data_IF_739276462221
#
_entry.id   IF_739276462221
#
_cell.length_a   1.000
_cell.length_b   1.000
_cell.length_c   1.000
_cell.angle_alpha   90.00
_cell.angle_beta   90.00
_cell.angle_gamma   90.00
#
_symmetry.space_group_name_H-M   'P 1'
#
loop_
_entity.id
_entity.type
_entity.pdbx_description
1 polymer ?
#
# COMPACT_ATOMS: atom_id res chain seq x y z
N UNK A 1 35.36 6.78 -28.64
CA UNK A 1 35.08 6.23 -27.20
C UNK A 1 34.39 7.34 -26.96
N UNK A 2 33.22 7.31 -26.64
CA UNK A 2 31.87 7.68 -25.88
C UNK A 2 31.68 7.10 -24.84
N UNK A 3 31.93 7.32 -23.70
CA UNK A 3 31.69 7.31 -22.37
C UNK A 3 30.35 8.08 -21.90
N UNK A 4 29.34 7.04 -22.61
CA UNK A 4 28.25 7.51 -21.42
C UNK A 4 27.95 7.25 -20.55
N UNK A 5 28.61 7.99 -19.31
CA UNK A 5 28.65 7.42 -17.97
C UNK A 5 26.50 8.13 -17.69
N UNK A 6 26.02 6.28 -18.19
CA UNK A 6 24.73 6.59 -18.13
C UNK A 6 24.53 6.06 -16.44
N UNK A 7 24.04 7.23 -15.66
CA UNK A 7 23.84 7.69 -14.35
C UNK A 7 22.66 6.51 -14.40
N UNK A 8 22.86 5.23 -14.58
CA UNK A 8 21.44 3.86 -14.30
C UNK A 8 20.88 4.38 -12.85
N UNK A 9 19.53 4.98 -13.12
CA UNK A 9 18.78 4.46 -11.65
C UNK A 9 19.04 3.49 -10.80
N UNK A 10 19.60 3.48 -9.85
CA UNK A 10 19.51 2.19 -9.61
C UNK A 10 18.82 2.01 -8.41
N UNK A 11 17.58 1.30 -8.52
CA UNK A 11 17.02 0.81 -7.61
C UNK A 11 17.05 -0.74 -7.19
N UNK A 12 17.06 -0.91 -5.75
CA UNK A 12 17.08 -1.99 -5.42
C UNK A 12 16.64 -2.56 -4.58
N UNK A 13 15.88 -3.41 -4.59
CA UNK A 13 14.75 -4.09 -3.06
C UNK A 13 16.30 -4.99 -2.36
N UNK A 14 16.14 -4.22 -1.43
CA UNK A 14 16.68 -4.64 0.14
C UNK A 14 16.35 -6.16 0.52
N UNK A 15 15.07 -5.57 1.01
CA UNK A 15 14.49 -6.89 1.92
C UNK A 15 12.69 -6.41 1.55
N UNK A 16 11.77 -7.28 1.28
CA UNK A 16 10.35 -7.12 1.74
C UNK A 16 9.80 -8.20 2.94
N UNK A 17 9.14 -7.24 3.85
CA UNK A 17 8.78 -7.77 5.35
C UNK A 17 7.53 -7.30 5.49
N UNK A 18 6.72 -8.28 6.00
CA UNK A 18 5.13 -7.99 6.48
C UNK A 18 5.78 -7.27 8.31
N UNK A 19 5.66 -6.04 8.34
CA UNK A 19 5.88 -5.76 9.97
C UNK A 19 4.60 -5.74 10.72
N UNK A 20 3.47 -5.99 10.17
CA UNK A 20 2.44 -5.71 11.25
C UNK A 20 0.82 -6.73 10.51
N UNK A 21 0.28 -7.39 11.05
CA UNK A 21 -0.85 -8.06 10.24
C UNK A 21 -1.84 -8.16 11.48
N UNK A 22 -2.95 -7.82 11.10
CA UNK A 22 -4.22 -7.50 12.56
C UNK A 22 -5.34 -8.69 12.07
N UNK A 23 -5.88 -9.25 11.87
CA UNK A 23 -7.37 -10.09 11.66
C UNK A 23 -8.32 -9.87 12.82
N UNK A 24 -9.57 -9.71 12.82
CA UNK A 24 -10.58 -10.02 13.82
C UNK A 24 -11.87 -9.67 13.03
N UNK A 25 -12.17 -10.89 13.67
CA UNK A 25 -13.86 -11.78 13.27
C UNK A 25 -14.66 -11.32 14.96
N UNK A 26 -15.18 -10.20 15.31
CA UNK A 26 -15.74 -10.00 16.21
C UNK A 26 -16.84 -10.84 16.43
N UNK A 27 -17.63 -10.55 15.35
CA UNK A 27 -19.29 -11.51 15.37
C UNK A 27 -18.73 -13.21 14.71
N UNK A 28 -18.13 -13.25 14.53
CA UNK A 28 -17.64 -14.76 14.71
C UNK A 28 -18.50 -15.55 15.58
N UNK A 29 -19.25 -16.74 15.69
CA UNK A 29 -19.87 -17.23 14.35
C UNK A 29 -21.06 -17.07 14.24
N UNK A 30 -21.64 -16.04 14.83
CA UNK A 30 -23.07 -15.03 13.90
C UNK A 30 -23.02 -15.04 13.04
N UNK A 31 -22.12 -14.42 12.50
CA UNK A 31 -22.53 -13.90 11.18
C UNK A 31 -21.97 -15.00 9.75
N UNK A 32 -21.69 -15.80 10.02
CA UNK A 32 -22.09 -17.55 9.16
C UNK A 32 -23.31 -18.16 9.23
N UNK A 33 -24.58 -17.47 9.88
CA UNK A 33 -26.46 -17.51 9.79
C UNK A 33 -26.43 -15.99 8.89
N UNK A 34 -25.56 -15.43 8.57
CA UNK A 34 -26.24 -14.45 7.67
C UNK A 34 -26.18 -14.47 5.94
N UNK A 35 -26.90 -14.12 5.33
CA UNK A 35 -26.35 -13.99 3.43
C UNK A 35 -25.15 -13.47 3.47
N UNK A 36 -24.55 -13.90 2.81
CA UNK A 36 -22.80 -13.11 2.73
C UNK A 36 -22.77 -12.47 1.54
N UNK A 37 -23.19 -11.05 1.74
CA UNK A 37 -23.39 -10.02 1.11
C UNK A 37 -22.35 -9.11 1.92
N UNK A 38 -21.25 -9.72 1.63
CA UNK A 38 -20.27 -8.50 2.35
C UNK A 38 -20.27 -7.01 1.57
N UNK A 39 -19.80 -6.26 2.16
CA UNK A 39 -19.41 -4.65 1.40
C UNK A 39 -17.85 -4.82 2.22
N UNK A 40 -17.66 -4.78 1.25
CA UNK A 40 -15.78 -4.76 1.26
C UNK A 40 -15.10 -3.35 1.13
N UNK A 41 -15.00 -2.36 2.53
CA UNK A 41 -14.22 -1.19 2.27
C UNK A 41 -12.74 -1.70 2.27
N UNK A 42 -11.82 -0.88 1.48
CA UNK A 42 -11.05 -1.07 1.03
C UNK A 42 -9.67 0.20 1.55
N UNK A 43 -9.16 0.51 2.30
CA UNK A 43 -8.11 1.91 2.87
C UNK A 43 -7.00 1.12 2.29
N UNK A 44 -6.01 2.33 2.20
CA UNK A 44 -4.75 2.43 1.81
C UNK A 44 -4.02 3.33 2.14
N UNK A 45 -3.14 2.96 3.08
CA UNK A 45 -1.72 4.09 3.32
C UNK A 45 -0.52 3.69 3.32
N UNK A 46 -0.13 4.75 2.32
CA UNK A 46 1.27 4.13 2.14
C UNK A 46 2.58 5.09 3.06
N UNK A 47 3.47 5.63 4.14
CA UNK A 47 4.64 5.72 4.02
C UNK A 47 5.50 5.27 3.83
N UNK A 48 6.58 6.63 4.02
CA UNK A 48 7.99 6.31 3.54
C UNK A 48 8.87 6.51 4.62
N UNK A 49 9.76 6.56 4.81
CA UNK A 49 10.96 7.13 5.58
C UNK A 49 12.29 6.75 5.33
N UNK A 50 13.32 7.38 6.01
CA UNK A 50 14.44 7.39 5.22
C UNK A 50 15.33 6.74 6.34
N UNK A 51 16.15 5.58 6.13
CA UNK A 51 16.91 4.60 7.35
C UNK A 51 18.48 5.34 7.23
N UNK A 52 18.86 5.40 5.64
CA UNK A 52 20.17 5.82 5.63
C UNK A 52 20.49 6.61 4.24
N UNK A 53 21.81 6.84 4.20
CA UNK A 53 22.31 7.29 2.94
C UNK A 53 22.05 6.56 1.55
N UNK A 54 20.69 6.99 0.95
CA UNK A 54 20.11 6.29 -0.75
C UNK A 54 19.63 5.20 -0.01
N UNK A 55 19.13 4.76 1.29
CA UNK A 55 18.40 3.92 1.82
C UNK A 55 17.12 3.99 2.48
N UNK A 56 15.64 3.70 1.72
CA UNK A 56 13.92 3.95 1.98
C UNK A 56 13.10 2.97 2.91
N UNK A 57 12.68 2.94 3.63
CA UNK A 57 11.70 1.92 4.06
C UNK A 57 10.53 2.52 3.74
N UNK A 58 9.38 1.62 3.07
CA UNK A 58 8.30 2.26 2.05
C UNK A 58 7.49 1.17 3.05
N UNK A 59 6.56 1.72 3.65
CA UNK A 59 5.26 1.24 4.44
C UNK A 59 4.10 1.16 3.54
N UNK A 60 3.60 0.03 3.53
CA UNK A 60 2.40 0.12 2.46
C UNK A 60 1.09 -0.75 3.45
N UNK A 61 0.01 0.12 4.09
CA UNK A 61 -1.03 -0.21 5.14
C UNK A 61 -2.02 -0.66 4.27
N UNK A 62 -2.71 -1.81 4.29
CA UNK A 62 -3.94 -2.35 3.76
C UNK A 62 -4.95 -2.54 4.75
N UNK A 63 -5.74 -1.96 5.19
CA UNK A 63 -6.97 -2.12 5.64
C UNK A 63 -7.79 -2.27 5.23
N UNK A 64 -8.42 -3.68 5.48
CA UNK A 64 -9.92 -4.60 4.75
C UNK A 64 -10.79 -4.47 5.46
N UNK A 65 -11.70 -3.94 5.35
CA UNK A 65 -13.11 -3.86 6.19
C UNK A 65 -14.12 -4.49 6.02
N UNK A 66 -14.73 -5.40 5.91
CA UNK A 66 -16.07 -6.38 5.51
C UNK A 66 -17.24 -6.23 6.41
N UNK A 67 -18.02 -5.50 6.14
CA UNK A 67 -19.79 -5.42 6.67
C UNK A 67 -20.39 -6.40 6.24
N UNK A 68 -21.67 -7.16 6.94
CA UNK A 68 -22.66 -7.85 5.98
C UNK A 68 -23.89 -7.33 6.98
N UNK A 69 -24.62 -6.44 6.04
CA UNK A 69 -25.62 -5.73 6.62
C UNK A 69 -25.17 -4.43 7.77
N UNK A 70 -25.34 -5.06 9.12
CA UNK A 70 -25.19 -3.76 9.72
C UNK A 70 -23.78 -4.45 10.53
N UNK A 71 -24.01 -5.60 10.67
CA UNK A 71 -22.64 -6.42 11.49
C UNK A 71 -21.14 -6.50 10.58
N UNK A 72 -20.27 -6.16 11.26
CA UNK A 72 -18.55 -6.35 10.66
C UNK A 72 -18.58 -7.70 11.14
N UNK A 73 -18.68 -7.94 9.46
CA UNK A 73 -17.88 -9.30 9.17
C UNK A 73 -16.30 -9.76 9.86
N UNK A 74 -15.31 -9.16 9.20
CA UNK A 74 -13.90 -9.33 9.58
C UNK A 74 -13.12 -7.95 9.17
N UNK A 75 -12.67 -7.40 10.13
CA UNK A 75 -11.51 -6.95 9.87
C UNK A 75 -10.09 -7.18 9.39
N UNK A 76 -9.33 -6.61 8.24
CA UNK A 76 -8.10 -7.50 8.18
C UNK A 76 -7.27 -6.04 7.86
N UNK A 77 -5.89 -5.82 8.48
CA UNK A 77 -4.83 -4.97 8.73
C UNK A 77 -3.25 -6.23 7.85
N UNK A 78 -3.27 -5.17 7.58
CA UNK A 78 -1.74 -5.72 6.65
C UNK A 78 -1.07 -4.61 6.60
N UNK A 79 0.39 -4.66 7.11
CA UNK A 79 1.55 -3.55 7.02
C UNK A 79 2.42 -4.08 6.49
N UNK A 80 2.60 -4.07 5.07
CA UNK A 80 3.82 -4.83 4.08
C UNK A 80 4.94 -3.41 4.03
N UNK A 81 5.76 -3.91 4.52
CA UNK A 81 7.06 -3.06 4.61
C UNK A 81 8.45 -3.51 3.90
N UNK A 82 8.62 -2.72 2.69
CA UNK A 82 10.19 -2.39 2.16
C UNK A 82 10.92 -1.79 2.09
N UNK A 83 12.33 -2.17 2.18
CA UNK A 83 13.50 -1.68 2.31
C UNK A 83 14.30 -1.73 0.92
N UNK A 84 14.32 -0.32 0.46
CA UNK A 84 14.45 -0.01 -1.09
C UNK A 84 16.52 0.85 -1.06
N UNK A 85 16.70 0.28 -1.77
CA UNK A 85 18.04 1.22 -2.04
C UNK A 85 17.62 1.87 -3.19
N UNK A 86 17.81 3.37 -3.31
CA UNK A 86 17.37 4.17 -4.71
C UNK A 86 19.02 5.05 -4.36
N UNK A 87 19.25 5.17 -5.68
CA UNK A 87 20.36 5.63 -5.66
C UNK A 87 20.18 6.28 -7.22
N UNK A 88 20.73 8.09 -7.67
CA UNK A 88 20.92 8.26 -8.63
C UNK A 88 19.62 8.92 -9.36
N UNK A 89 18.12 9.43 -8.75
CA UNK A 89 17.24 9.58 -8.87
C UNK A 89 16.94 11.22 -7.55
N UNK A 90 16.11 11.96 -8.35
CA UNK A 90 16.09 13.57 -7.68
C UNK A 90 14.20 13.78 -7.62
N UNK A 91 14.10 14.64 -6.74
CA UNK A 91 13.10 15.13 -6.89
C UNK A 91 11.90 14.09 -7.18
N UNK A 92 10.52 14.70 -8.19
CA UNK A 92 9.47 13.88 -8.68
C UNK A 92 9.51 12.77 -8.91
N UNK A 93 10.93 12.17 -9.37
CA UNK A 93 11.12 10.67 -9.90
C UNK A 93 11.11 10.13 -8.82
N UNK A 94 11.80 10.48 -7.32
CA UNK A 94 11.55 9.78 -5.73
C UNK A 94 11.15 9.60 -5.60
N UNK A 95 10.04 10.98 -5.40
CA UNK A 95 8.60 10.59 -4.73
C UNK A 95 7.73 9.61 -6.07
N UNK A 96 7.70 9.56 -6.87
CA UNK A 96 7.15 8.56 -8.06
C UNK A 96 7.48 7.11 -7.34
N UNK A 97 9.15 6.74 -7.80
CA UNK A 97 9.55 5.41 -7.25
C UNK A 97 9.00 5.51 -5.94
N UNK A 98 9.03 5.69 -4.44
CA UNK A 98 8.37 5.82 -2.98
C UNK A 98 7.06 5.69 -3.11
N UNK A 99 6.27 6.44 -3.65
CA UNK A 99 4.91 6.49 -3.74
C UNK A 99 3.66 5.56 -4.79
N UNK A 100 4.44 5.36 -6.04
CA UNK A 100 3.68 4.38 -6.58
C UNK A 100 4.53 2.97 -7.33
N UNK A 101 5.47 3.26 -7.68
CA UNK A 101 6.35 1.87 -7.79
C UNK A 101 6.55 0.90 -6.32
N UNK A 102 7.31 1.35 -5.62
CA UNK A 102 7.21 0.83 -4.30
C UNK A 102 6.10 0.54 -3.71
N UNK A 103 4.94 0.84 -3.26
CA UNK A 103 3.93 0.35 -2.96
C UNK A 103 3.13 -0.97 -4.19
N UNK A 104 3.38 -0.59 -5.64
CA UNK A 104 2.62 -1.99 -6.34
C UNK A 104 3.60 -3.09 -6.31
N UNK A 105 4.77 -2.99 -5.54
CA UNK A 105 5.74 -4.33 -5.66
C UNK A 105 5.39 -4.57 -4.20
N UNK A 106 5.13 -3.72 -3.22
CA UNK A 106 4.45 -4.61 -1.80
C UNK A 106 2.85 -5.09 -2.10
N UNK A 107 2.09 -4.10 -2.62
CA UNK A 107 0.87 -4.79 -2.60
C UNK A 107 0.35 -6.17 -2.86
N UNK A 108 0.65 -7.37 -4.15
CA UNK A 108 0.93 -8.56 -3.79
C UNK A 108 1.09 -9.32 -2.80
N UNK A 109 2.06 -8.97 -2.10
CA UNK A 109 2.58 -9.99 -1.00
C UNK A 109 1.62 -9.27 -0.18
N UNK A 110 1.21 -8.17 0.21
CA UNK A 110 -0.07 -7.55 1.34
C UNK A 110 -1.61 -8.44 0.95
N UNK A 111 -1.82 -8.21 -0.53
CA UNK A 111 -2.75 -9.15 -1.12
C UNK A 111 -2.97 -10.12 -0.88
N UNK A 112 -1.47 -10.94 -1.22
CA UNK A 112 -1.73 -12.94 -0.90
C UNK A 112 -1.89 -12.63 1.02
N UNK A 113 -1.39 -11.99 1.63
CA UNK A 113 -1.20 -11.65 3.55
C UNK A 113 -2.91 -11.96 3.63
N UNK A 114 -3.60 -10.82 2.94
CA UNK A 114 -4.95 -10.69 3.58
C UNK A 114 -6.06 -12.02 3.17
N UNK A 115 -5.64 -12.36 1.65
CA UNK A 115 -6.70 -13.72 1.40
C UNK A 115 -6.04 -14.72 1.89
N UNK A 116 -4.99 -15.05 2.78
CA UNK A 116 -4.49 -15.57 3.57
C UNK A 116 -5.31 -16.31 4.58
N UNK A 117 -5.42 -14.59 5.36
CA UNK A 117 -6.19 -14.35 6.51
C UNK A 117 -7.46 -14.27 6.21
N UNK A 118 -8.20 -14.23 5.62
CA UNK A 118 -9.54 -14.16 4.77
C UNK A 118 -10.17 -16.16 4.88
N UNK A 119 -9.01 -16.46 4.25
CA UNK A 119 -9.37 -18.22 4.41
C UNK A 119 -9.01 -18.39 5.69
N UNK A 120 -8.27 -17.99 6.53
CA UNK A 120 -8.18 -18.80 8.18
C UNK A 120 -9.35 -18.65 8.67
N UNK A 121 -10.06 -17.55 8.76
CA UNK A 121 -11.35 -16.88 8.62
C UNK A 121 -12.38 -17.80 8.64
N UNK A 122 -12.42 -18.80 7.70
CA UNK A 122 -13.05 -19.63 6.61
C UNK A 122 -14.09 -18.90 5.74
N UNK A 123 -13.97 -17.29 5.89
CA UNK A 123 -14.95 -16.50 4.80
C UNK A 123 -14.41 -17.11 3.52
N UNK A 124 -15.73 -16.68 2.37
CA UNK A 124 -15.13 -17.03 0.98
C UNK A 124 -14.03 -16.11 0.41
N UNK A 125 -13.80 -16.45 -0.24
CA UNK A 125 -11.90 -15.91 -1.16
C UNK A 125 -12.64 -14.18 -1.25
N UNK A 126 -11.90 -13.44 -0.92
CA UNK A 126 -11.78 -12.10 -0.99
C UNK A 126 -10.61 -11.81 -1.83
N UNK A 127 -10.78 -11.97 -3.46
CA UNK A 127 -10.00 -11.16 -4.33
C UNK A 127 -10.32 -9.62 -4.74
N UNK A 128 -9.09 -8.89 -3.89
CA UNK A 128 -8.58 -7.33 -4.15
C UNK A 128 -8.71 -7.04 -5.50
N UNK A 129 -9.30 -6.22 -5.66
CA UNK A 129 -9.36 -5.62 -7.07
C UNK A 129 -7.54 -5.26 -7.57
N UNK A 130 -7.24 -5.25 -8.66
CA UNK A 130 -5.98 -4.29 -8.67
C UNK A 130 -6.21 -3.35 -8.73
N UNK A 131 -5.23 -2.59 -7.28
CA UNK A 131 -5.28 -1.49 -7.06
C UNK A 131 -4.12 -0.47 -8.47
N UNK A 132 -4.32 0.80 -8.96
CA UNK A 132 -3.91 1.60 -9.64
C UNK A 132 -3.02 2.53 -9.03
N UNK A 133 -1.70 2.13 -8.61
CA UNK A 133 -0.88 3.01 -7.34
C UNK A 133 -0.16 4.40 -8.64
N UNK A 134 0.02 4.14 -9.83
CA UNK A 134 0.47 5.38 -10.03
C UNK A 134 -1.15 6.63 -10.53
N UNK A 135 -2.04 6.28 -10.46
CA UNK A 135 -3.44 6.84 -10.45
C UNK A 135 -3.50 7.52 -9.11
N UNK A 136 -3.15 6.49 -7.98
CA UNK A 136 -3.25 7.40 -6.52
C UNK A 136 -2.03 8.32 -6.16
N UNK A 137 -0.84 7.89 -7.09
CA UNK A 137 0.39 8.79 -6.43
C UNK A 137 -0.16 10.46 -7.40
N UNK A 138 -0.93 10.13 -8.81
CA UNK A 138 -1.11 11.24 -9.08
C UNK A 138 -2.09 12.28 -8.85
N UNK A 139 -2.64 11.91 -8.05
CA UNK A 139 -3.59 12.11 -7.25
C UNK A 139 -3.41 12.85 -5.74
N UNK A 140 -2.13 12.12 -5.45
CA UNK A 140 -1.61 12.24 -3.76
C UNK A 140 -0.73 13.38 -4.61
N UNK A 141 0.14 13.94 -5.65
CA UNK A 141 0.63 15.12 -6.50
C UNK A 141 -0.35 16.01 -6.56
N UNK A 142 -1.71 15.77 -6.99
CA UNK A 142 -2.42 16.86 -7.61
C UNK A 142 -2.83 17.77 -5.55
N UNK A 143 -3.10 16.98 -4.96
CA UNK A 143 -3.02 17.50 -3.81
C UNK A 143 -1.37 18.38 -2.99
N UNK A 144 -0.62 17.76 -3.26
CA UNK A 144 0.71 18.04 -2.36
C UNK A 144 1.03 19.39 -4.06
N UNK A 145 0.31 19.51 -4.95
CA UNK A 145 0.85 20.60 -6.23
C UNK A 145 -0.67 21.48 -5.31
N UNK A 146 -1.52 21.32 -4.73
CA UNK A 146 -2.85 22.19 -4.42
C UNK A 146 -2.20 22.70 -3.15
N UNK A 147 -0.59 22.38 -2.49
CA UNK A 147 -0.46 22.97 -1.08
C UNK A 147 0.66 23.90 -1.32
N UNK A 148 1.10 23.86 -2.95
CA UNK A 148 1.58 24.83 -2.78
C UNK A 148 1.09 25.71 -4.20
N UNK A 149 -0.11 26.42 -3.95
CA UNK A 149 -0.41 27.66 -4.94
C UNK A 149 0.09 28.48 -4.30
N UNK A 150 0.53 29.69 -5.09
CA UNK A 150 1.21 30.65 -3.91
C UNK A 150 0.11 31.63 -3.74
N UNK A 151 -0.38 32.15 -1.82
CA UNK A 151 -0.87 33.39 -1.93
C UNK A 151 -0.39 34.22 -2.36
N UNK A 152 -0.73 34.80 -3.79
CA UNK A 152 -0.77 35.72 -4.44
C UNK A 152 -1.24 37.22 -3.54
N UNK A 153 -0.57 38.02 -2.59
CA UNK A 153 -1.10 39.19 -2.18
C UNK A 153 -1.36 40.24 -3.56
N UNK A 154 -2.38 40.49 -3.48
CA UNK A 154 -2.99 41.60 -3.97
C UNK A 154 -4.65 41.70 -4.75
#
# INVERSE_FOLDING_TARGET
>A
MSEHSTNEMQFQIQRVYTKDVSFEAPNAPQVFQKEWEPEVKLDLDTASSQLADEVYEVVLRVTVTATVGEETAFLCEVQQAGIFTISGIEGTQMAHCLGAYCPNILFPYARECITSLVSRGTFPQLNLAPVNFDALFMNYLQQQGEGEAPRQDA
#
